data_IF_687615883536
#
_entry.id   IF_687615883536
#
_cell.length_a   1.000
_cell.length_b   1.000
_cell.length_c   1.000
_cell.angle_alpha   90.00
_cell.angle_beta   90.00
_cell.angle_gamma   90.00
#
_symmetry.space_group_name_H-M   'P 1'
#
loop_
_entity.id
_entity.type
_entity.pdbx_description
1 polymer ?
#
# COMPACT_ATOMS: atom_id res chain seq x y z
N UNK A 1 -1.87 -8.53 17.85
CA UNK A 1 -1.50 -9.39 16.96
C UNK A 1 -0.03 -9.56 16.52
N UNK A 2 0.36 -10.62 15.58
CA UNK A 2 1.75 -10.68 15.22
C UNK A 2 1.80 -10.34 13.94
N UNK A 3 3.33 -9.82 13.37
CA UNK A 3 3.19 -9.58 12.07
C UNK A 3 3.49 -10.38 11.19
N UNK A 4 2.56 -10.16 9.72
CA UNK A 4 2.68 -11.33 9.01
C UNK A 4 3.82 -11.37 8.58
N UNK A 5 3.96 -13.25 7.85
CA UNK A 5 5.06 -13.68 7.79
C UNK A 5 4.89 -14.65 5.83
N UNK A 6 6.35 -14.70 5.41
CA UNK A 6 6.14 -15.36 4.02
C UNK A 6 5.40 -16.80 4.29
N UNK A 7 4.59 -17.08 3.00
CA UNK A 7 3.89 -18.77 3.30
C UNK A 7 2.87 -18.43 4.15
N UNK A 8 2.41 -17.47 5.58
CA UNK A 8 1.02 -17.65 6.06
C UNK A 8 -0.37 -17.41 4.98
N UNK A 9 -0.58 -18.32 5.59
CA UNK A 9 -2.22 -18.36 4.92
C UNK A 9 -3.50 -16.82 4.96
N UNK A 10 -3.72 -16.48 4.52
CA UNK A 10 -4.59 -14.97 4.84
C UNK A 10 -6.14 -15.67 4.87
N UNK A 11 -7.01 -14.77 5.91
CA UNK A 11 -8.23 -15.45 5.66
C UNK A 11 -8.93 -14.95 4.57
N UNK A 12 -9.89 -15.09 3.44
CA UNK A 12 -10.23 -13.97 3.08
C UNK A 12 -10.83 -12.74 3.81
N UNK A 13 -10.90 -11.46 2.90
CA UNK A 13 -10.80 -9.87 2.93
C UNK A 13 -12.12 -9.56 2.37
N UNK A 14 -13.04 -9.15 2.28
CA UNK A 14 -14.38 -8.80 1.66
C UNK A 14 -14.53 -7.20 2.20
N UNK A 15 -13.47 -6.59 1.17
CA UNK A 15 -13.00 -4.99 0.86
C UNK A 15 -13.83 -3.77 0.32
N UNK A 16 -13.88 -2.84 0.65
CA UNK A 16 -14.87 -1.82 -0.49
C UNK A 16 -14.38 -1.04 -0.92
N UNK A 17 -14.13 -0.04 -2.17
CA UNK A 17 -12.79 1.13 -2.59
C UNK A 17 -14.17 1.54 -2.09
N UNK A 18 -13.24 3.07 -1.84
CA UNK A 18 -13.91 4.71 -1.73
C UNK A 18 -14.32 4.93 -3.07
N UNK A 19 -14.75 4.05 -4.07
CA UNK A 19 -15.37 4.52 -5.15
C UNK A 19 -16.96 3.50 -4.93
N UNK A 20 -17.07 2.80 -4.12
CA UNK A 20 -18.42 2.09 -3.63
C UNK A 20 -17.83 0.16 -4.67
N UNK A 21 -16.79 0.08 -5.09
CA UNK A 21 -16.29 -1.26 -5.59
C UNK A 21 -16.11 -2.63 -4.89
N UNK A 22 -16.34 -3.61 -4.94
CA UNK A 22 -16.16 -4.58 -4.32
C UNK A 22 -14.52 -5.08 -4.42
N UNK A 23 -13.65 -5.12 -3.43
CA UNK A 23 -12.66 -5.84 -3.64
C UNK A 23 -12.40 -7.19 -2.81
N UNK A 24 -11.65 -8.71 -3.33
CA UNK A 24 -11.61 -9.61 -2.51
C UNK A 24 -10.00 -9.90 -2.58
N UNK A 25 -9.70 -10.02 -1.35
CA UNK A 25 -8.55 -10.52 -1.15
C UNK A 25 -8.57 -12.28 -0.75
N UNK A 26 -8.01 -13.56 -0.90
CA UNK A 26 -7.21 -13.11 -2.13
C UNK A 26 -7.95 -12.97 -3.51
N UNK A 27 -7.30 -12.80 -4.65
CA UNK A 27 -7.84 -12.19 -6.03
C UNK A 27 -7.81 -14.08 -6.33
N UNK A 28 -9.07 -14.45 -6.93
CA UNK A 28 -8.84 -16.36 -7.59
C UNK A 28 -7.69 -15.65 -9.13
N UNK A 29 -7.91 -14.66 -9.72
CA UNK A 29 -7.56 -14.82 -11.02
C UNK A 29 -5.95 -14.38 -11.29
N UNK A 30 -5.91 -12.98 -10.46
CA UNK A 30 -4.35 -11.65 -10.06
C UNK A 30 -3.98 -12.31 -8.47
N UNK A 31 -2.33 -11.93 -8.56
CA UNK A 31 -1.40 -11.65 -7.67
C UNK A 31 -2.05 -10.13 -6.78
N UNK A 32 -2.14 -10.41 -5.64
CA UNK A 32 -2.96 -8.83 -4.76
C UNK A 32 -1.28 -8.68 -4.14
N UNK A 33 -1.29 -7.26 -4.94
CA UNK A 33 -0.39 -5.80 -3.90
C UNK A 33 -1.14 -5.32 -3.22
N UNK A 34 -0.66 -5.68 -2.38
CA UNK A 34 -1.90 -4.83 -1.12
C UNK A 34 -0.42 -3.79 -0.06
N UNK A 35 -0.85 -2.78 -0.22
CA UNK A 35 -0.16 -1.93 0.22
C UNK A 35 -0.65 -1.14 1.68
N UNK A 36 -0.13 -0.79 2.32
CA UNK A 36 -0.77 0.33 3.30
C UNK A 36 0.02 1.30 3.24
N UNK A 37 -0.75 2.44 3.67
CA UNK A 37 0.25 3.82 3.49
C UNK A 37 -0.40 4.36 4.32
N UNK A 38 -0.12 5.57 4.38
CA UNK A 38 0.02 6.56 6.12
C UNK A 38 -1.30 7.35 5.84
N UNK A 39 -1.88 8.41 5.43
CA UNK A 39 -2.55 9.27 5.40
C UNK A 39 -3.18 9.61 4.05
N UNK A 40 -3.97 10.35 3.93
CA UNK A 40 -4.36 10.68 2.00
C UNK A 40 -3.82 11.73 1.42
N UNK A 41 -3.50 12.65 2.26
CA UNK A 41 -2.34 13.94 1.95
C UNK A 41 -1.11 13.91 1.99
N UNK A 42 -0.79 12.53 2.11
CA UNK A 42 0.51 12.02 2.81
C UNK A 42 1.66 12.27 1.08
N UNK A 43 2.24 13.55 1.25
CA UNK A 43 3.30 13.75 0.15
C UNK A 43 3.93 12.96 -0.36
N UNK A 44 4.76 12.08 0.49
CA UNK A 44 5.53 10.81 0.18
C UNK A 44 4.78 9.69 -0.62
N UNK A 45 3.73 9.72 0.37
CA UNK A 45 2.57 8.24 -0.50
C UNK A 45 2.58 8.76 -1.56
N UNK A 46 1.63 9.86 -1.77
CA UNK A 46 1.19 10.63 -2.97
C UNK A 46 2.36 10.28 -4.32
N UNK A 47 3.81 11.09 -3.55
CA UNK A 47 5.05 10.50 -5.06
C UNK A 47 5.36 9.24 -5.40
N UNK A 48 4.93 8.32 -4.39
CA UNK A 48 4.88 6.71 -4.36
C UNK A 48 3.81 6.28 -5.86
N UNK A 49 2.79 6.42 -4.99
CA UNK A 49 1.42 6.22 -5.87
C UNK A 49 1.59 6.67 -7.27
N UNK A 50 2.36 8.47 -7.32
CA UNK A 50 2.45 8.04 -8.72
C UNK A 50 3.35 7.20 -9.51
N UNK A 51 4.60 6.22 -9.13
CA UNK A 51 4.84 5.98 -9.75
C UNK A 51 4.74 4.66 -9.90
N UNK A 52 3.66 4.10 -9.17
CA UNK A 52 2.49 2.68 -9.77
C UNK A 52 1.93 3.72 -10.73
N UNK A 53 0.98 4.91 -10.70
CA UNK A 53 0.61 5.05 -11.77
C UNK A 53 0.98 4.97 -13.15
N UNK A 54 2.14 5.73 -13.05
CA UNK A 54 2.95 5.64 -14.46
C UNK A 54 3.22 4.49 -14.83
N UNK A 55 3.24 3.09 -14.20
CA UNK A 55 3.88 1.59 -14.61
C UNK A 55 2.55 0.94 -14.22
N UNK A 56 1.53 1.53 -14.36
CA UNK A 56 0.09 0.27 -13.65
C UNK A 56 -0.18 -0.48 -14.52
N UNK A 57 0.04 -0.21 -16.48
CA UNK A 57 -0.30 -1.28 -17.49
C UNK A 57 0.96 -2.60 -17.31
N UNK A 58 2.36 -2.25 -16.51
CA UNK A 58 3.54 -2.93 -16.67
C UNK A 58 2.89 -4.03 -15.44
N UNK A 59 2.12 -3.71 -14.05
CA UNK A 59 2.17 -3.88 -13.13
C UNK A 59 0.56 -5.57 -13.56
N UNK A 60 0.12 -4.72 -14.83
CA UNK A 60 -1.47 -5.67 -14.64
C UNK A 60 -1.16 -6.34 -15.42
N UNK A 61 -0.07 -6.16 -16.58
CA UNK A 61 0.44 -7.88 -17.60
C UNK A 61 1.25 -8.32 -16.72
N UNK A 62 2.16 -8.12 -15.79
CA UNK A 62 2.72 -8.73 -14.80
C UNK A 62 1.44 -9.99 -13.91
N UNK A 63 -0.17 -9.59 -14.00
CA UNK A 63 -0.91 -10.07 -13.73
C UNK A 63 -1.36 -9.92 -11.93
N UNK A 64 -0.93 -8.98 -11.86
CA UNK A 64 -0.84 -8.08 -9.93
C UNK A 64 -2.15 -7.19 -9.95
N UNK A 65 -2.65 -7.23 -9.24
CA UNK A 65 -3.56 -6.26 -8.75
C UNK A 65 -3.60 -5.66 -7.76
N UNK A 66 -3.36 -4.23 -7.93
CA UNK A 66 -3.07 -2.95 -6.77
C UNK A 66 -4.38 -2.62 -6.03
N UNK A 67 -4.06 -3.05 -4.47
CA UNK A 67 -5.09 -2.34 -3.26
C UNK A 67 -4.16 -1.42 -2.47
N UNK A 68 -4.44 -0.50 -2.62
CA UNK A 68 -3.87 0.38 -1.53
C UNK A 68 -5.20 1.05 -0.56
N UNK A 69 -4.43 0.73 1.17
CA UNK A 69 -5.29 0.97 2.21
C UNK A 69 -4.21 2.13 2.80
N UNK A 70 -5.61 3.17 3.27
CA UNK A 70 -5.03 4.09 4.12
C UNK A 70 -5.92 4.33 5.30
N UNK A 71 -5.38 4.92 6.21
CA UNK A 71 -6.09 5.15 7.78
C UNK A 71 -6.75 6.25 7.88
N UNK A 72 -7.22 6.70 6.16
CA UNK A 72 -7.97 8.06 6.50
C UNK A 72 -9.41 7.45 6.28
N UNK A 73 -10.62 8.67 6.24
CA UNK A 73 -12.20 8.32 5.72
C UNK A 73 -12.04 8.37 4.18
N UNK A 74 -12.95 8.09 3.81
CA UNK A 74 -13.76 8.05 2.50
C UNK A 74 -13.46 9.59 1.79
N UNK A 75 -14.28 10.41 2.71
CA UNK A 75 -14.39 11.76 2.47
C UNK A 75 -12.95 12.88 2.43
N UNK A 76 -11.98 12.48 3.08
CA UNK A 76 -10.31 12.40 3.44
C UNK A 76 -9.56 11.92 2.25
N UNK A 77 -9.63 10.93 1.43
CA UNK A 77 -9.14 9.89 0.44
C UNK A 77 -9.63 10.40 -1.33
N UNK A 78 -10.99 11.47 -1.02
CA UNK A 78 -11.44 11.54 -2.63
C UNK A 78 -10.71 12.36 -3.40
N UNK A 79 -10.02 13.65 -2.69
CA UNK A 79 -9.28 14.19 -3.65
C UNK A 79 -7.66 13.87 -3.98
N UNK A 80 -7.43 13.24 -3.21
CA UNK A 80 -5.86 12.45 -3.39
C UNK A 80 -6.20 11.17 -4.40
N UNK A 81 -6.70 10.28 -4.04
CA UNK A 81 -6.96 8.68 -4.73
C UNK A 81 -8.23 8.51 -5.58
N UNK A 82 -9.14 9.35 -5.81
CA UNK A 82 -10.20 9.35 -6.14
C UNK A 82 -10.38 8.62 -7.89
N UNK A 83 -9.09 9.25 -8.41
CA UNK A 83 -8.67 9.34 -9.99
C UNK A 83 -7.72 8.39 -10.24
N UNK A 84 -6.95 7.13 -9.35
CA UNK A 84 -6.49 6.31 -9.12
C UNK A 84 -6.62 5.13 -10.14
N UNK A 85 -6.02 4.25 -10.91
CA UNK A 85 -6.40 3.21 -11.59
C UNK A 85 -6.69 1.91 -10.97
N UNK A 86 -6.65 1.93 -9.93
CA UNK A 86 -6.47 0.96 -9.16
C UNK A 86 -7.33 1.09 -7.54
N UNK A 87 -7.41 -0.33 -7.04
CA UNK A 87 -7.99 -0.05 -5.83
C UNK A 87 -7.76 0.73 -4.68
N UNK A 88 -8.54 1.31 -4.03
CA UNK A 88 -8.36 2.33 -2.91
C UNK A 88 -9.54 2.47 -1.68
N UNK A 89 -8.74 2.11 -0.43
CA UNK A 89 -9.66 1.19 0.55
C UNK A 89 -9.48 2.24 1.99
N UNK A 90 -10.56 2.88 2.17
CA UNK A 90 -10.28 3.50 3.39
C UNK A 90 -10.37 2.69 5.12
N UNK A 91 -9.36 2.77 5.84
CA UNK A 91 -9.54 2.45 7.06
C UNK A 91 -9.21 3.01 8.07
N UNK A 92 -9.94 3.71 8.27
CA UNK A 92 -9.76 5.17 9.85
C UNK A 92 -10.03 4.64 10.99
N UNK A 93 -10.65 3.07 11.21
CA UNK A 93 -10.26 2.89 12.46
C UNK A 93 -8.93 1.72 12.81
N UNK A 94 -8.20 1.50 11.74
CA UNK A 94 -6.65 0.96 11.62
C UNK A 94 -7.56 -0.76 11.90
N UNK A 95 -8.43 -0.94 11.42
CA UNK A 95 -8.73 -2.41 11.69
C UNK A 95 -8.00 -3.79 10.51
N UNK A 96 -7.64 -3.08 9.28
CA UNK A 96 -6.52 -3.57 8.35
C UNK A 96 -5.09 -3.62 8.97
N UNK A 97 -4.94 -2.38 9.16
CA UNK A 97 -3.42 -2.10 10.07
C UNK A 97 -3.21 -2.78 11.27
N UNK A 98 -4.05 -3.43 11.98
CA UNK A 98 -3.54 -4.23 13.57
C UNK A 98 -3.95 -5.54 13.08
N UNK A 99 -4.66 -5.49 11.57
CA UNK A 99 -4.71 -7.16 11.34
C UNK A 99 -3.35 -7.58 10.73
N UNK A 100 -2.92 -6.69 10.19
CA UNK A 100 -1.30 -6.62 9.10
C UNK A 100 -0.23 -6.46 10.40
N UNK A 101 -0.48 -6.00 11.01
CA UNK A 101 0.60 -5.69 12.17
C UNK A 101 1.81 -4.98 11.76
N UNK A 102 0.87 -3.60 10.86
CA UNK A 102 1.28 -2.65 10.67
C UNK A 102 1.92 -1.71 11.77
N UNK A 103 2.84 -0.76 11.73
CA UNK A 103 3.43 -0.39 13.14
C UNK A 103 2.98 1.30 12.93
N UNK A 104 3.25 1.94 13.87
CA UNK A 104 3.38 3.26 13.93
C UNK A 104 4.61 3.55 14.51
N UNK A 105 5.79 4.25 13.84
CA UNK A 105 7.12 5.02 14.79
C UNK A 105 7.45 6.31 14.68
N UNK A 106 7.14 6.88 16.05
CA UNK A 106 8.29 8.24 15.90
C UNK A 106 9.30 8.40 14.77
N UNK A 107 10.06 7.38 14.36
CA UNK A 107 11.22 7.45 13.39
C UNK A 107 10.70 7.53 11.97
N UNK A 108 9.41 7.09 11.16
CA UNK A 108 8.96 7.68 10.50
C UNK A 108 9.23 8.56 9.83
N UNK A 109 9.31 9.08 10.55
CA UNK A 109 9.41 11.33 10.50
C UNK A 109 10.49 11.55 10.59
N UNK A 110 11.69 10.88 11.68
CA UNK A 110 13.08 11.82 11.61
C UNK A 110 13.81 11.15 10.34
N UNK A 111 14.16 10.27 9.74
CA UNK A 111 14.75 10.11 8.83
C UNK A 111 15.08 11.07 7.84
N UNK A 112 16.29 10.84 8.01
CA UNK A 112 16.54 11.99 6.67
C UNK A 112 16.06 12.19 5.06
N UNK A 113 15.94 10.66 4.38
CA UNK A 113 15.22 10.36 2.85
C UNK A 113 14.05 10.81 3.57
N UNK A 114 12.91 10.55 4.63
CA UNK A 114 11.48 10.79 4.74
C UNK A 114 11.61 12.58 4.20
N UNK A 115 12.32 13.33 4.68
CA UNK A 115 12.49 14.99 4.06
C UNK A 115 12.19 15.35 2.65
N UNK A 116 13.78 14.54 2.65
CA UNK A 116 13.93 14.87 1.06
C UNK A 116 12.48 14.64 0.27
N UNK A 117 11.90 13.23 0.65
CA UNK A 117 10.85 12.61 -0.08
C UNK A 117 9.73 13.45 0.02
N UNK A 118 9.51 13.59 1.27
CA UNK A 118 8.43 15.25 1.76
C UNK A 118 8.71 16.46 0.76
N UNK A 119 10.06 16.92 0.62
CA UNK A 119 9.81 18.15 -0.12
C UNK A 119 9.57 17.93 -1.93
N UNK A 120 9.88 16.78 -2.40
CA UNK A 120 9.69 16.35 -3.91
C UNK A 120 7.83 16.00 -3.79
N UNK A 121 7.33 15.44 -2.84
CA UNK A 121 6.08 15.30 -2.88
C UNK A 121 5.19 16.50 -2.71
N UNK A 122 5.86 17.68 -1.84
CA UNK A 122 4.79 19.20 -1.70
C UNK A 122 4.91 19.41 -3.05
N UNK A 123 6.09 19.72 -3.94
CA UNK A 123 6.45 20.20 -5.51
C UNK A 123 5.49 19.51 -6.29
N UNK A 124 4.65 18.55 -6.21
CA UNK A 124 3.82 18.10 -6.97
C UNK A 124 2.25 18.53 -6.64
N UNK A 125 2.46 19.75 -5.60
CA UNK A 125 0.76 20.27 -5.52
C UNK A 125 -0.61 19.46 -4.77
N UNK A 126 -0.12 18.30 -4.45
CA UNK A 126 -0.83 17.49 -3.71
C UNK A 126 -0.37 17.50 -2.61
N UNK A 127 -0.64 17.87 -1.64
CA UNK A 127 0.14 17.50 -0.03
C UNK A 127 -1.04 18.27 0.72
N UNK A 128 -1.28 17.97 1.90
CA UNK A 128 -1.44 18.04 3.60
C UNK A 128 -0.95 17.24 4.59
N UNK A 129 -1.27 18.20 5.55
CA UNK A 129 -0.99 17.76 6.74
C UNK A 129 -2.12 17.00 7.23
N UNK A 130 -1.93 15.83 8.02
CA UNK A 130 -2.87 14.29 8.67
C UNK A 130 -3.96 15.62 9.76
N UNK A 131 -5.45 14.92 8.88
CA UNK A 131 -6.04 15.19 9.70
C UNK A 131 -6.39 15.01 11.06
N UNK A 132 -8.13 15.26 11.39
CA UNK A 132 -8.29 14.12 12.31
C UNK A 132 -8.47 13.05 12.48
N UNK A 133 -7.81 12.43 13.61
CA UNK A 133 -7.62 10.62 13.42
C UNK A 133 -6.62 9.99 12.48
N UNK A 134 -6.34 11.08 11.55
CA UNK A 134 -5.13 10.72 11.08
C UNK A 134 -3.76 10.77 11.73
N UNK A 135 -2.46 10.19 10.98
CA UNK A 135 -1.46 10.19 11.94
C UNK A 135 0.20 10.14 10.86
N UNK A 136 0.65 11.19 10.90
CA UNK A 136 2.04 11.19 10.15
C UNK A 136 2.71 10.03 10.78
N UNK A 137 3.11 9.42 11.78
CA UNK A 137 4.17 8.25 12.34
C UNK A 137 3.31 6.88 11.78
N UNK A 138 2.90 6.53 10.94
CA UNK A 138 2.31 5.30 10.47
C UNK A 138 3.63 4.94 9.49
N UNK A 139 3.94 4.25 9.29
CA UNK A 139 4.69 3.03 8.85
C UNK A 139 4.30 2.12 7.21
N UNK A 140 4.50 2.58 6.36
CA UNK A 140 4.22 1.78 4.98
C UNK A 140 4.82 0.42 5.37
N UNK A 141 3.38 -0.55 4.65
CA UNK A 141 3.96 -1.93 4.45
C UNK A 141 3.64 -2.74 3.48
N UNK A 142 3.82 -3.60 2.62
CA UNK A 142 3.55 -3.85 1.76
C UNK A 142 3.52 -5.87 1.80
N UNK A 143 2.53 -6.54 0.74
CA UNK A 143 2.53 -7.73 0.65
C UNK A 143 2.17 -8.11 -0.66
N UNK A 144 2.88 -8.95 -1.29
CA UNK A 144 2.42 -10.20 -2.64
C UNK A 144 1.69 -11.07 -1.67
N UNK A 145 0.66 -11.36 -2.28
CA UNK A 145 -0.53 -12.13 -2.15
C UNK A 145 -1.11 -13.37 -3.37
N UNK A 146 -0.55 -14.70 -3.12
CA UNK A 146 -1.50 -15.40 -4.11
C UNK A 146 -3.10 -15.72 -4.38
N UNK A 147 -2.83 -16.25 -5.59
CA UNK A 147 -4.19 -16.73 -5.96
C UNK A 147 -5.11 -17.27 -4.36
N UNK A 148 -3.97 -18.56 -4.19
CA UNK A 148 -4.41 -19.24 -2.91
C UNK A 148 -4.58 -18.85 -1.85
N UNK A 149 -4.34 -17.36 -1.53
CA UNK A 149 -4.28 -16.38 0.06
C UNK A 149 -3.10 -16.59 0.57
N UNK A 150 -1.85 -17.53 -0.22
CA UNK A 150 -0.71 -17.06 0.51
C UNK A 150 0.18 -15.83 0.79
N UNK A 151 0.75 -15.20 1.74
CA UNK A 151 1.65 -14.49 1.49
C UNK A 151 3.23 -14.83 1.06
N UNK A 152 3.23 -14.58 -0.65
CA UNK A 152 4.40 -14.68 -1.37
C UNK A 152 5.52 -14.11 -0.65
N UNK A 153 5.88 -12.75 -0.63
CA UNK A 153 6.39 -11.61 0.22
C UNK A 153 5.97 -10.67 0.89
N UNK A 154 6.33 -9.86 2.07
CA UNK A 154 6.09 -8.74 2.54
C UNK A 154 7.11 -7.96 3.14
N UNK A 155 7.34 -6.26 3.11
CA UNK A 155 7.96 -5.78 4.13
C UNK A 155 7.17 -4.85 4.37
N UNK A 156 7.74 -4.72 5.88
CA UNK A 156 7.29 -3.31 6.76
C UNK A 156 8.48 -3.22 6.74
N UNK A 157 7.98 -1.39 6.35
CA UNK A 157 9.02 -0.06 6.26
C UNK A 157 9.54 0.08 7.80
N UNK A 158 10.85 1.04 7.73
CA UNK A 158 11.71 1.32 9.06
C UNK A 158 11.43 2.56 9.02
N UNK A 159 11.07 3.80 7.95
CA UNK A 159 10.75 4.83 7.43
C UNK A 159 9.81 5.06 6.58
N UNK A 160 9.42 6.79 6.53
CA UNK A 160 8.09 6.48 5.57
C UNK A 160 8.47 6.14 3.87
N UNK A 161 9.16 6.58 3.67
CA UNK A 161 9.70 6.19 1.91
C UNK A 161 10.32 5.00 1.64
N UNK A 162 10.24 3.63 3.24
CA UNK A 162 10.78 2.21 2.60
C UNK A 162 9.61 1.32 2.63
N UNK A 163 9.17 1.47 0.79
CA UNK A 163 8.71 0.31 0.39
C UNK A 163 9.27 -0.11 -0.96
N UNK A 164 8.57 -0.84 -1.33
CA UNK A 164 8.54 -1.82 -2.73
C UNK A 164 8.80 -0.43 -3.88
N UNK A 165 9.80 -0.45 -4.82
CA UNK A 165 9.82 -0.07 -6.08
C UNK A 165 8.56 -0.64 -6.97
N UNK A 166 8.20 -0.39 -8.18
CA UNK A 166 7.97 -1.10 -9.19
C UNK A 166 8.55 -2.27 -9.44
N UNK A 167 10.13 -1.77 -9.92
CA UNK A 167 11.12 -3.06 -10.44
C UNK A 167 11.39 -3.96 -9.19
N UNK A 168 11.36 -3.72 -8.26
CA UNK A 168 11.08 -5.41 -6.81
C UNK A 168 9.98 -5.58 -6.97
N UNK A 169 8.50 -4.79 -7.65
CA UNK A 169 7.64 -5.66 -6.89
C UNK A 169 7.31 -6.68 -8.53
N UNK A 170 8.02 -6.39 -9.59
CA UNK A 170 7.83 -7.18 -10.66
C UNK A 170 8.59 -8.15 -10.77
N UNK A 171 10.13 -7.50 -9.59
CA UNK A 171 10.87 -8.92 -9.55
C UNK A 171 10.51 -10.21 -9.01
N UNK A 172 9.92 -9.82 -7.80
CA UNK A 172 9.35 -10.60 -6.82
C UNK A 172 7.61 -11.34 -7.46
N UNK A 173 7.44 -10.73 -8.37
CA UNK A 173 5.97 -11.38 -9.12
C UNK A 173 6.90 -12.54 -10.16
N UNK A 174 7.62 -12.07 -10.59
CA UNK A 174 8.04 -13.07 -11.49
C UNK A 174 9.17 -14.36 -10.92
N UNK A 175 10.15 -13.87 -9.97
CA UNK A 175 10.58 -15.22 -9.60
C UNK A 175 9.82 -16.41 -8.50
N UNK A 176 8.05 -16.21 -8.83
CA UNK A 176 7.07 -16.89 -8.19
C UNK A 176 6.68 -17.57 -9.80
N UNK A 177 6.26 -16.88 -10.76
CA UNK A 177 5.83 -17.57 -11.60
C UNK A 177 6.63 -18.84 -12.63
N UNK A 178 8.00 -18.84 -12.06
CA UNK A 178 8.95 -19.77 -12.27
C UNK A 178 9.79 -20.00 -10.84
N UNK A 179 9.38 -21.34 -10.28
CA UNK A 179 10.34 -21.81 -9.44
C UNK A 179 11.26 -22.49 -10.03
N UNK A 180 12.52 -21.62 -9.83
CA UNK A 180 13.80 -22.65 -10.08
C UNK A 180 13.92 -23.74 -9.50
N UNK A 181 13.78 -24.92 -10.43
CA UNK A 181 13.97 -26.16 -9.85
C UNK A 181 15.16 -26.78 -9.11
#
# INVERSE_FOLDING_TARGET
>A
MGKIHNGQLLARLDLTTITGEPVQIPDPDHLVHLQFRRFAGCPICNLHLRSITRRHDEIVAAGIREVVVFHSTVAAMQPYQGDLPFATVADPDRRLYVRFGVDTSPWAVLHPRTWIAALRGVATGKAAPPGRGESALGLPADFLIGTDGRVLAHKYGHHADDQWSVDDLLHLAHRRSYPTS
#
